data_IF_267090908205
#
_entry.id   IF_267090908205
#
_cell.length_a   1.000
_cell.length_b   1.000
_cell.length_c   1.000
_cell.angle_alpha   90.00
_cell.angle_beta   90.00
_cell.angle_gamma   90.00
#
_symmetry.space_group_name_H-M   'P 1'
#
loop_
_entity.id
_entity.type
_entity.pdbx_description
1 polymer ?
#
# COMPACT_ATOMS: atom_id res chain seq x y z
N UNK A 1 -8.32 -24.63 5.29
CA UNK A 1 -7.40 -24.23 5.06
C UNK A 1 -6.13 -24.71 4.96
N UNK A 2 -4.85 -24.45 4.07
CA UNK A 2 -3.31 -25.24 4.12
C UNK A 2 -2.95 -24.37 4.71
N UNK A 3 -1.89 -25.06 6.04
CA UNK A 3 -1.12 -24.58 6.71
C UNK A 3 0.16 -23.54 6.69
N UNK A 4 -0.41 -22.51 5.83
CA UNK A 4 0.44 -21.47 4.86
C UNK A 4 1.78 -20.98 6.15
N UNK A 5 1.07 -20.80 7.40
CA UNK A 5 2.16 -20.65 8.51
C UNK A 5 3.61 -21.46 8.30
N UNK A 6 3.43 -22.97 8.37
CA UNK A 6 4.60 -23.54 8.32
C UNK A 6 5.59 -23.23 7.18
N UNK A 7 4.97 -22.62 5.67
CA UNK A 7 5.52 -22.56 4.88
C UNK A 7 6.36 -21.05 5.18
N UNK A 8 5.56 -19.89 5.37
CA UNK A 8 6.25 -18.91 6.02
C UNK A 8 7.65 -18.90 6.98
N UNK A 9 7.24 -19.95 7.61
CA UNK A 9 8.73 -19.97 8.63
C UNK A 9 9.69 -20.71 8.12
N UNK A 10 9.54 -21.80 7.26
CA UNK A 10 10.73 -23.08 6.85
C UNK A 10 11.25 -22.17 5.78
N UNK A 11 10.87 -21.44 5.13
CA UNK A 11 11.50 -20.95 3.91
C UNK A 11 11.25 -19.53 3.59
N UNK A 12 12.22 -18.34 2.73
CA UNK A 12 12.31 -17.69 1.92
C UNK A 12 11.12 -17.98 0.66
N UNK A 13 10.32 -17.61 0.77
CA UNK A 13 9.42 -17.74 -0.28
C UNK A 13 9.82 -17.17 -1.67
N UNK A 14 9.96 -17.60 -2.89
CA UNK A 14 9.77 -16.96 -4.57
C UNK A 14 9.05 -15.92 -4.71
N UNK A 15 8.92 -15.14 -5.81
CA UNK A 15 8.21 -14.39 -5.80
C UNK A 15 6.60 -15.32 -6.78
N UNK A 16 6.83 -15.94 -7.18
CA UNK A 16 5.88 -16.70 -7.38
C UNK A 16 5.02 -17.63 -6.28
N UNK A 17 5.53 -17.77 -5.17
CA UNK A 17 5.03 -18.56 -4.33
C UNK A 17 4.28 -17.04 -3.48
N UNK A 18 4.75 -16.11 -3.18
CA UNK A 18 4.08 -15.25 -2.84
C UNK A 18 2.83 -14.55 -3.66
N UNK A 19 2.41 -14.51 -5.46
CA UNK A 19 1.58 -14.23 -5.63
C UNK A 19 0.33 -15.58 -5.52
N UNK A 20 0.85 -16.84 -5.51
CA UNK A 20 0.34 -17.92 -5.45
C UNK A 20 -0.99 -17.93 -4.03
N UNK A 21 -0.41 -17.82 -3.04
CA UNK A 21 -0.36 -17.68 -2.44
C UNK A 21 -1.23 -16.47 -1.54
N UNK A 22 -0.71 -15.20 -2.13
CA UNK A 22 -1.97 -14.14 -1.64
C UNK A 22 -2.81 -14.23 -2.68
N UNK A 23 -2.86 -14.56 -3.73
CA UNK A 23 -4.33 -14.89 -4.74
C UNK A 23 -5.53 -16.03 -4.18
N UNK A 24 -4.93 -17.23 -3.64
CA UNK A 24 -4.99 -17.97 -2.61
C UNK A 24 -5.95 -17.58 -1.12
N UNK A 25 -5.46 -16.52 -0.46
CA UNK A 25 -5.74 -15.55 0.38
C UNK A 25 -7.12 -14.90 0.17
N UNK A 26 -6.92 -13.86 -0.75
CA UNK A 26 -7.52 -13.45 -1.45
C UNK A 26 -8.92 -13.35 -2.14
N UNK A 27 -8.73 -14.96 -2.68
CA UNK A 27 -10.14 -15.49 -3.25
C UNK A 27 -10.90 -16.06 -2.27
N UNK A 28 -10.29 -16.87 -0.94
CA UNK A 28 -10.97 -17.35 0.26
C UNK A 28 -11.44 -16.55 0.90
N UNK A 29 -11.31 -15.31 0.81
CA UNK A 29 -12.08 -14.24 2.46
C UNK A 29 -12.02 -13.11 1.44
N UNK A 30 -12.66 -13.19 -0.08
CA UNK A 30 -12.95 -11.94 -0.75
C UNK A 30 -13.65 -11.35 -0.40
N UNK A 31 -15.16 -11.62 0.25
CA UNK A 31 -15.93 -10.42 0.72
C UNK A 31 -15.29 -9.68 1.34
N UNK A 32 -14.73 -10.06 2.56
CA UNK A 32 -14.22 -9.01 3.83
C UNK A 32 -13.16 -8.55 2.70
N UNK A 33 -12.05 -8.53 2.04
CA UNK A 33 -11.31 -7.53 1.18
C UNK A 33 -11.77 -6.85 0.18
N UNK A 34 -13.01 -7.71 -0.29
CA UNK A 34 -13.78 -6.72 -0.98
C UNK A 34 -14.38 -5.57 -0.10
N UNK A 35 -15.21 -5.78 0.74
CA UNK A 35 -15.36 -4.47 1.93
C UNK A 35 -14.57 -3.55 2.68
N UNK A 36 -12.94 -3.84 2.42
CA UNK A 36 -12.08 -3.18 2.49
C UNK A 36 -11.85 -2.11 1.75
N UNK A 37 -11.82 -2.70 0.47
CA UNK A 37 -11.47 -2.11 -0.59
C UNK A 37 -12.58 -1.06 -0.71
N UNK A 38 -14.31 -1.00 -0.71
CA UNK A 38 -14.92 -0.28 -1.05
C UNK A 38 -14.93 0.77 0.23
N UNK A 39 -14.61 0.56 1.04
CA UNK A 39 -15.18 1.08 2.43
C UNK A 39 -14.08 2.18 2.25
N UNK A 40 -12.68 2.32 1.85
CA UNK A 40 -11.63 2.84 1.51
C UNK A 40 -11.70 3.73 0.44
N UNK A 41 -12.04 3.03 -0.45
CA UNK A 41 -12.17 3.45 -2.04
C UNK A 41 -13.33 4.07 -2.15
N UNK A 42 -14.89 4.03 -2.20
CA UNK A 42 -16.12 4.89 -2.37
C UNK A 42 -15.68 6.24 -1.92
N UNK A 43 -15.28 6.69 -0.64
CA UNK A 43 -15.35 8.07 -0.26
C UNK A 43 -14.26 8.87 -1.43
N UNK A 44 -13.20 8.14 -1.62
CA UNK A 44 -12.12 8.68 -2.66
C UNK A 44 -12.81 8.96 -3.77
N UNK A 45 -13.39 7.43 -4.50
CA UNK A 45 -13.91 7.75 -5.84
C UNK A 45 -15.01 8.83 -5.80
N UNK A 46 -16.07 8.90 -4.53
CA UNK A 46 -17.19 10.31 -4.57
C UNK A 46 -16.29 11.63 -4.10
N UNK A 47 -15.44 11.74 -3.84
CA UNK A 47 -14.62 13.10 -3.80
C UNK A 47 -13.70 13.32 -4.72
N UNK A 48 -13.38 12.79 -5.56
CA UNK A 48 -12.64 12.98 -7.07
C UNK A 48 -13.76 13.39 -8.15
N UNK A 49 -15.03 12.77 -7.83
CA UNK A 49 -16.21 12.86 -8.81
C UNK A 49 -16.95 14.54 -8.40
N UNK A 50 -17.34 14.92 -7.06
CA UNK A 50 -17.24 16.03 -6.81
C UNK A 50 -16.25 17.07 -6.63
N UNK A 51 -14.90 16.69 -6.72
CA UNK A 51 -13.87 17.98 -6.76
C UNK A 51 -12.94 17.26 -7.13
N UNK A 52 -12.85 16.98 -8.62
CA UNK A 52 -12.15 16.80 -9.33
C UNK A 52 -9.82 17.48 -8.99
N UNK A 53 -9.49 16.94 -8.79
CA UNK A 53 -8.29 16.95 -8.40
C UNK A 53 -7.47 17.83 -9.86
N UNK A 54 -6.69 18.66 -9.42
CA UNK A 54 -5.80 19.26 -10.74
C UNK A 54 -4.88 18.37 -11.13
N UNK A 55 -4.63 17.38 -11.95
CA UNK A 55 -3.55 16.63 -12.84
C UNK A 55 -2.08 17.32 -13.11
N UNK A 56 -0.84 17.21 -12.89
CA UNK A 56 0.05 17.42 -13.05
C UNK A 56 0.53 16.88 -14.66
N UNK A 57 0.16 17.65 -15.30
CA UNK A 57 1.14 17.42 -16.63
C UNK A 57 2.66 17.42 -16.92
N UNK A 58 3.14 16.35 -16.78
CA UNK A 58 4.47 16.31 -17.08
C UNK A 58 5.19 16.37 -17.94
N UNK A 59 4.22 16.60 -18.77
CA UNK A 59 5.02 17.40 -20.35
C UNK A 59 5.29 18.93 -20.63
N UNK A 60 4.58 19.46 -19.62
CA UNK A 60 4.20 20.93 -19.18
C UNK A 60 5.81 21.52 -18.07
N UNK A 61 6.17 20.68 -17.40
CA UNK A 61 7.02 20.34 -16.02
C UNK A 61 8.67 19.77 -16.46
N UNK A 62 9.40 21.15 -17.16
CA UNK A 62 10.46 20.65 -17.44
C UNK A 62 11.98 21.01 -16.53
N UNK A 63 11.05 22.38 -15.46
CA UNK A 63 12.04 22.29 -14.46
C UNK A 63 11.66 22.67 -13.26
N UNK A 64 12.33 23.02 -12.02
CA UNK A 64 11.54 22.96 -10.52
C UNK A 64 11.10 23.79 -10.42
N UNK A 65 11.61 25.16 -11.18
CA UNK A 65 10.16 26.47 -11.31
C UNK A 65 9.47 26.01 -11.86
N UNK A 66 9.28 25.13 -13.02
CA UNK A 66 7.50 25.06 -13.59
C UNK A 66 6.61 24.48 -12.32
N UNK A 67 7.82 23.57 -11.95
CA UNK A 67 7.14 22.73 -10.89
C UNK A 67 6.12 23.78 -9.71
N UNK A 68 6.91 24.41 -9.04
CA UNK A 68 6.76 25.55 -8.17
C UNK A 68 5.82 26.65 -9.06
N UNK A 69 5.74 26.73 -9.89
CA UNK A 69 4.42 27.85 -10.24
C UNK A 69 3.54 26.89 -10.65
N UNK A 70 3.52 25.20 -10.91
CA UNK A 70 1.98 24.89 -11.36
C UNK A 70 1.58 24.42 -9.75
N UNK A 71 2.10 24.22 -9.05
CA UNK A 71 2.03 24.22 -7.54
C UNK A 71 1.33 25.27 -6.81
N UNK A 72 1.49 26.59 -7.19
CA UNK A 72 1.16 27.65 -6.63
C UNK A 72 0.11 28.32 -7.44
N UNK A 73 -0.44 28.28 -8.86
CA UNK A 73 -1.44 28.81 -9.13
C UNK A 73 -2.09 27.94 -10.57
N UNK A 74 -1.70 26.37 -10.18
CA UNK A 74 -2.82 25.27 -10.73
C UNK A 74 -3.69 24.36 -9.77
N UNK A 75 -2.65 24.24 -8.68
CA UNK A 75 -3.29 23.32 -7.97
C UNK A 75 -4.37 23.68 -7.25
N UNK A 76 -5.42 23.10 -7.46
CA UNK A 76 -7.02 23.26 -6.59
C UNK A 76 -7.04 22.55 -5.59
N UNK A 77 -8.65 22.96 -4.56
CA UNK A 77 -8.50 22.55 -3.24
C UNK A 77 -8.52 21.18 -3.48
N UNK A 78 -9.53 20.22 -4.60
CA UNK A 78 -9.90 19.19 -4.88
C UNK A 78 -8.59 18.57 -5.04
N UNK A 79 -7.15 18.79 -5.36
CA UNK A 79 -6.28 18.03 -5.28
C UNK A 79 -5.38 17.78 -3.74
N UNK A 80 -5.80 19.04 -2.60
CA UNK A 80 -5.50 18.84 -1.48
C UNK A 80 -6.29 18.20 -1.27
N UNK A 81 -7.95 18.06 -1.01
CA UNK A 81 -8.72 16.93 -0.63
C UNK A 81 -8.64 15.40 -0.89
N UNK A 82 -8.50 15.30 -1.97
CA UNK A 82 -8.33 13.94 -2.43
C UNK A 82 -7.19 13.53 -1.93
N UNK A 83 -5.71 14.06 -2.28
CA UNK A 83 -4.04 13.32 -1.27
C UNK A 83 -4.38 13.21 -0.24
N UNK A 84 -4.79 14.26 0.53
CA UNK A 84 -5.06 13.52 1.90
C UNK A 84 -6.14 12.49 2.46
N UNK A 85 -7.52 12.42 1.59
CA UNK A 85 -8.69 11.42 2.03
C UNK A 85 -7.44 10.11 1.88
N UNK A 86 -6.89 10.06 0.13
CA UNK A 86 -6.20 8.79 -0.05
C UNK A 86 -5.39 8.21 0.56
N UNK A 87 -4.28 9.24 0.95
CA UNK A 87 -3.25 9.18 2.12
C UNK A 87 -3.84 8.63 3.61
N UNK A 88 -4.80 9.11 4.02
CA UNK A 88 -5.35 8.65 4.98
C UNK A 88 -6.34 7.11 5.27
N UNK A 89 -6.86 7.21 3.94
CA UNK A 89 -7.65 5.79 3.83
C UNK A 89 -6.25 4.85 3.10
N UNK A 90 -5.93 4.90 2.49
CA UNK A 90 -4.93 4.07 2.45
C UNK A 90 -3.97 3.27 3.45
N UNK A 91 -3.68 4.36 4.56
CA UNK A 91 -3.05 3.82 5.59
C UNK A 91 -4.25 2.76 6.45
N UNK A 92 -5.66 2.88 6.72
CA UNK A 92 -6.50 2.27 7.02
C UNK A 92 -6.57 0.79 6.47
N UNK A 93 -6.34 0.88 4.99
CA UNK A 93 -6.89 -0.23 4.33
C UNK A 93 -5.22 -1.17 4.49
N UNK A 94 -4.02 -0.62 4.29
CA UNK A 94 -2.66 -1.27 4.78
C UNK A 94 -3.19 -1.70 5.85
N UNK A 95 -3.22 -1.40 6.81
CA UNK A 95 -3.59 -1.92 8.21
C UNK A 95 -4.57 -3.17 8.51
N UNK A 96 -5.37 -2.65 7.80
CA UNK A 96 -6.97 -3.43 7.87
C UNK A 96 -6.61 -4.80 7.58
N UNK A 97 -6.11 -4.83 6.08
CA UNK A 97 -5.61 -5.52 5.05
C UNK A 97 -4.34 -7.23 5.79
N UNK A 98 -3.54 -5.97 6.86
CA UNK A 98 -2.42 -6.62 7.56
C UNK A 98 -2.58 -7.93 8.30
N UNK A 99 -4.02 -7.16 9.01
CA UNK A 99 -4.68 -7.76 10.36
C UNK A 99 -5.10 -9.36 10.15
N UNK A 100 -5.84 -8.86 8.55
CA UNK A 100 -6.62 -10.09 7.89
C UNK A 100 -5.82 -10.69 7.54
N UNK A 101 -4.81 -10.77 6.50
CA UNK A 101 -3.80 -11.68 6.32
C UNK A 101 -3.11 -12.22 7.29
N UNK A 102 -2.68 -11.69 7.97
CA UNK A 102 -2.10 -12.02 9.92
C UNK A 102 -2.67 -13.81 10.25
N UNK A 103 -4.32 -13.02 10.59
CA UNK A 103 -5.48 -13.73 11.25
C UNK A 103 -5.41 -15.19 10.42
N UNK A 104 -5.42 -14.58 9.20
CA UNK A 104 -6.03 -15.55 8.18
C UNK A 104 -4.63 -16.81 7.89
N UNK A 105 -3.53 -16.95 7.93
CA UNK A 105 -2.41 -17.42 8.49
C UNK A 105 -2.31 -17.98 9.45
N UNK A 106 -2.82 -17.72 10.61
CA UNK A 106 -3.58 -18.24 12.02
C UNK A 106 -4.12 -19.04 12.19
N UNK A 107 -5.12 -19.78 10.63
CA UNK A 107 -6.13 -20.23 10.46
C UNK A 107 -7.51 -19.39 11.27
N UNK A 108 -7.39 -18.59 11.76
CA UNK A 108 -8.71 -17.82 11.98
C UNK A 108 -9.72 -16.89 11.01
N UNK A 109 -10.62 -16.54 11.65
CA UNK A 109 -11.81 -16.36 10.30
C UNK A 109 -12.17 -14.77 11.14
N UNK A 110 -12.00 -13.86 10.69
CA UNK A 110 -12.40 -12.28 11.31
C UNK A 110 -13.09 -11.11 9.90
N UNK A 111 -13.82 -10.84 10.31
CA UNK A 111 -13.93 -9.90 9.52
C UNK A 111 -13.90 -8.82 9.29
N UNK A 112 -14.38 -7.76 8.23
CA UNK A 112 -13.50 -6.47 7.49
C UNK A 112 -13.63 -5.47 8.91
N UNK A 113 -14.99 -5.26 9.37
CA UNK A 113 -14.92 -4.59 10.47
C UNK A 113 -13.96 -5.13 11.79
N UNK A 114 -14.26 -5.92 11.75
CA UNK A 114 -12.95 -6.53 13.02
C UNK A 114 -11.74 -6.05 12.40
N UNK A 115 -11.34 -5.76 11.43
CA UNK A 115 -10.22 -5.68 11.28
C UNK A 115 -9.95 -3.61 10.81
N UNK A 116 -11.09 -3.16 10.34
CA UNK A 116 -11.08 -1.62 10.48
C UNK A 116 -10.84 -1.17 11.74
N UNK A 117 -11.82 -1.74 12.78
CA UNK A 117 -11.67 -1.02 14.02
C UNK A 117 -10.44 -1.27 14.57
N UNK A 118 -10.07 -2.82 14.52
CA UNK A 118 -8.09 -2.71 15.02
C UNK A 118 -7.57 -2.33 14.34
N UNK A 119 -7.79 -1.38 13.31
CA UNK A 119 -6.62 -0.35 12.73
C UNK A 119 -6.86 0.71 13.06
N UNK A 120 -7.82 1.76 13.42
CA UNK A 120 -8.13 2.78 14.32
C UNK A 120 -7.52 2.47 15.47
N UNK A 121 -7.62 1.66 16.07
CA UNK A 121 -6.60 1.56 17.56
C UNK A 121 -4.80 1.93 17.37
N UNK A 122 -4.59 1.76 16.01
CA UNK A 122 -3.17 1.55 15.46
C UNK A 122 -2.65 3.28 14.65
N UNK A 123 -4.36 3.66 14.14
CA UNK A 123 -3.85 4.82 13.59
C UNK A 123 -2.80 5.36 13.66
N UNK A 124 -3.07 5.67 15.15
CA UNK A 124 -2.12 7.05 15.09
C UNK A 124 -0.60 7.26 15.11
N UNK A 125 -0.16 6.07 15.68
CA UNK A 125 1.43 5.70 15.86
C UNK A 125 1.64 5.12 14.31
N UNK A 126 0.84 4.55 12.87
CA UNK A 126 0.84 4.54 11.92
C UNK A 126 1.01 5.61 11.08
N UNK A 127 0.09 6.86 11.38
CA UNK A 127 0.11 8.03 10.69
C UNK A 127 1.32 9.11 11.00
N UNK A 128 1.89 8.95 12.26
CA UNK A 128 3.35 9.48 12.41
C UNK A 128 4.96 9.10 11.99
N UNK A 129 4.57 8.00 12.02
CA UNK A 129 5.27 6.61 11.18
C UNK A 129 5.66 6.75 9.89
N UNK A 130 4.22 7.32 9.00
CA UNK A 130 3.99 7.17 7.28
C UNK A 130 4.46 9.08 6.73
N UNK A 131 4.50 9.51 8.10
CA UNK A 131 4.87 11.10 7.92
C UNK A 131 6.44 11.26 8.31
N UNK A 132 7.19 10.47 9.21
CA UNK A 132 8.20 10.34 9.32
C UNK A 132 8.80 9.66 7.69
N UNK A 133 8.62 8.71 7.30
CA UNK A 133 8.63 7.87 6.32
C UNK A 133 8.98 9.09 4.80
N UNK A 134 7.01 9.48 4.67
CA UNK A 134 7.14 10.33 3.69
C UNK A 134 8.49 11.71 3.64
N UNK A 135 9.03 12.14 5.10
CA UNK A 135 9.99 13.00 5.31
C UNK A 135 10.82 12.53 4.51
N UNK A 136 11.51 11.44 4.90
CA UNK A 136 12.89 10.66 4.37
C UNK A 136 13.03 10.43 2.80
N UNK A 137 11.76 9.91 2.68
CA UNK A 137 11.84 9.46 1.31
C UNK A 137 11.59 10.71 -0.23
N UNK A 138 11.12 11.96 0.63
CA UNK A 138 11.21 13.55 0.15
C UNK A 138 12.66 14.04 0.15
N UNK A 139 13.40 14.09 1.21
CA UNK A 139 14.54 14.53 0.68
C UNK A 139 15.47 13.48 0.13
N UNK A 140 15.41 12.43 0.38
CA UNK A 140 16.15 11.56 -0.42
C UNK A 140 16.21 11.84 -1.64
N UNK A 141 14.80 11.96 -2.51
CA UNK A 141 14.48 12.39 -3.94
C UNK A 141 14.70 13.57 -4.04
N UNK A 142 14.69 14.27 -2.96
CA UNK A 142 15.15 16.04 -3.37
C UNK A 142 16.62 16.29 -3.79
N UNK A 143 17.32 15.43 -2.64
CA UNK A 143 18.73 15.26 -3.17
C UNK A 143 19.72 14.60 -4.40
N UNK A 144 19.13 13.20 -4.24
CA UNK A 144 19.28 12.51 -4.98
C UNK A 144 18.20 11.53 -5.48
N UNK A 145 17.76 10.84 -6.90
CA UNK A 145 16.96 10.05 -7.03
C UNK A 145 17.08 8.43 -6.59
N UNK A 146 18.36 8.35 -6.98
CA UNK A 146 18.30 6.93 -6.61
C UNK A 146 18.62 6.86 -5.16
N UNK A 147 19.16 7.90 -4.17
CA UNK A 147 18.36 7.29 -2.47
C UNK A 147 17.09 7.40 -2.13
N UNK A 148 16.47 8.32 -2.77
CA UNK A 148 15.17 8.14 -2.19
C UNK A 148 14.07 6.71 -3.09
N UNK A 149 14.68 6.08 -4.14
CA UNK A 149 14.13 5.00 -4.61
C UNK A 149 14.56 4.10 -3.64
N UNK A 150 15.82 4.05 -3.00
CA UNK A 150 16.34 3.04 -2.13
C UNK A 150 15.47 2.61 -1.00
N UNK A 151 15.26 4.08 -0.42
CA UNK A 151 13.97 4.62 0.83
C UNK A 151 13.23 3.78 0.69
N UNK A 152 12.46 3.84 -0.46
CA UNK A 152 10.89 3.85 -1.07
C UNK A 152 11.07 1.60 -0.66
N UNK A 153 11.93 1.11 -0.89
CA UNK A 153 12.40 0.04 -1.02
C UNK A 153 12.63 -0.54 0.11
N UNK A 154 12.83 -0.08 1.18
CA UNK A 154 13.85 -0.27 2.56
C UNK A 154 12.48 -0.46 3.47
N UNK A 155 11.73 0.99 3.17
CA UNK A 155 10.52 1.11 4.17
C UNK A 155 9.48 1.11 3.94
N UNK A 156 9.14 -0.09 3.41
CA UNK A 156 8.14 -0.60 2.13
C UNK A 156 7.19 -1.25 3.31
N UNK A 157 8.04 -2.20 4.18
CA UNK A 157 6.88 -2.69 5.42
C UNK A 157 6.48 -2.00 6.63
N UNK A 158 6.75 -0.36 6.26
CA UNK A 158 6.49 0.26 7.67
C UNK A 158 5.36 0.46 8.23
N UNK A 159 4.33 0.50 7.86
CA UNK A 159 2.84 0.46 8.35
C UNK A 159 2.41 -1.36 7.93
N UNK A 160 2.84 -2.44 7.54
CA UNK A 160 2.83 -3.54 8.12
C UNK A 160 3.04 -3.86 9.59
N UNK A 161 4.40 -2.77 9.89
CA UNK A 161 5.36 -3.87 11.12
C UNK A 161 4.20 -2.63 12.34
N UNK A 162 4.13 -1.22 12.20
CA UNK A 162 2.78 -0.77 12.92
C UNK A 162 1.94 -1.70 13.41
N UNK A 163 0.96 -2.40 12.44
CA UNK A 163 -0.01 -2.95 12.41
C UNK A 163 -0.11 -4.12 13.19
N UNK A 164 1.41 -5.07 13.17
CA UNK A 164 1.28 -6.47 13.55
C UNK A 164 2.15 -6.65 14.61
N UNK A 165 3.15 -5.57 15.21
CA UNK A 165 4.52 -5.96 15.59
C UNK A 165 4.26 -4.82 16.79
N UNK A 166 2.98 -3.71 16.88
CA UNK A 166 3.27 -2.92 17.60
C UNK A 166 4.58 -1.98 18.00
N UNK A 167 5.16 -1.53 16.79
CA UNK A 167 6.60 -0.92 17.28
C UNK A 167 6.09 0.10 15.64
N UNK A 168 6.37 1.74 16.49
CA UNK A 168 6.20 2.78 15.53
C UNK A 168 7.33 3.77 15.47
N UNK A 169 7.32 4.67 14.62
CA UNK A 169 8.16 5.95 14.42
C UNK A 169 9.77 5.45 13.57
N UNK A 170 10.72 5.85 14.25
CA UNK A 170 11.68 5.73 13.60
C UNK A 170 12.63 4.02 14.07
N UNK A 171 12.10 3.29 14.83
CA UNK A 171 12.23 1.94 14.83
C UNK A 171 11.62 1.13 14.06
N UNK A 172 10.39 1.20 13.57
CA UNK A 172 10.03 0.56 12.47
C UNK A 172 10.27 0.66 11.42
N UNK A 173 10.84 1.90 11.03
CA UNK A 173 11.43 2.50 9.55
C UNK A 173 12.92 1.55 9.81
N UNK A 174 13.47 1.94 10.81
CA UNK A 174 14.85 0.40 10.61
C UNK A 174 14.68 -1.02 10.74
N UNK A 175 13.26 -1.47 11.36
CA UNK A 175 13.11 -2.65 11.51
C UNK A 175 13.02 -3.02 9.79
N UNK A 176 12.14 -2.27 9.34
CA UNK A 176 11.82 -2.59 7.73
C UNK A 176 13.33 -2.88 7.47
N UNK A 177 13.94 -1.53 7.21
CA UNK A 177 14.88 -2.15 6.44
C UNK A 177 15.69 -3.28 7.10
N UNK A 178 15.82 -3.66 8.00
CA UNK A 178 16.47 -4.79 8.60
C UNK A 178 15.55 -5.87 7.84
N UNK A 179 15.01 -6.28 7.58
CA UNK A 179 14.07 -6.93 7.08
C UNK A 179 14.10 -7.22 5.38
N UNK A 180 14.47 -5.96 4.75
CA UNK A 180 14.35 -6.09 3.51
C UNK A 180 15.80 -5.71 2.71
N UNK A 181 16.90 -5.31 3.56
CA UNK A 181 18.28 -4.95 3.26
C UNK A 181 18.90 -6.92 2.58
N UNK A 182 18.67 -7.92 3.13
CA UNK A 182 19.17 -8.93 2.80
C UNK A 182 18.35 -9.63 1.26
N UNK A 183 17.43 -8.69 1.10
CA UNK A 183 16.38 -9.51 -0.27
C UNK A 183 15.88 -8.17 -0.83
N UNK A 184 16.19 -7.17 -0.94
CA UNK A 184 16.84 -6.05 -1.65
C UNK A 184 16.49 -6.06 -2.88
N UNK A 185 17.00 -6.88 -3.64
CA UNK A 185 16.17 -6.95 -5.12
C UNK A 185 15.19 -7.53 -5.55
N UNK A 186 15.03 -8.81 -4.62
CA UNK A 186 13.67 -8.93 -4.79
C UNK A 186 12.31 -8.18 -4.07
N UNK A 187 12.49 -7.26 -3.18
CA UNK A 187 11.66 -5.88 -2.63
C UNK A 187 11.35 -5.10 -3.78
N UNK A 188 12.74 -4.89 -3.88
CA UNK A 188 12.83 -4.02 -5.39
C UNK A 188 11.76 -4.18 -6.86
N UNK A 189 11.91 -5.66 -6.90
CA UNK A 189 11.24 -6.21 -8.27
C UNK A 189 9.71 -6.15 -8.25
N UNK A 190 9.16 -6.82 -7.48
CA UNK A 190 8.27 -6.89 -6.89
C UNK A 190 7.19 -5.60 -6.68
N UNK A 191 8.16 -4.50 -5.88
CA UNK A 191 7.10 -2.91 -6.06
C UNK A 191 7.57 -2.50 -7.48
N UNK A 192 8.68 -2.71 -7.86
CA UNK A 192 8.32 -2.18 -9.47
C UNK A 192 7.68 -2.79 -10.46
N UNK A 193 6.97 -4.26 -10.32
CA UNK A 193 5.93 -4.70 -11.09
C UNK A 193 4.79 -4.07 -10.52
N UNK A 194 4.51 -4.07 -9.11
CA UNK A 194 3.20 -3.83 -8.39
C UNK A 194 2.89 -2.10 -8.75
N UNK A 195 3.83 -1.30 -9.11
CA UNK A 195 4.02 -0.01 -9.48
C UNK A 195 3.78 0.55 -11.27
N UNK A 196 4.66 -0.93 -12.02
CA UNK A 196 4.03 -1.23 -13.53
C UNK A 196 2.29 -1.45 -14.04
N UNK A 197 1.83 -2.53 -13.03
CA UNK A 197 0.45 -2.93 -13.45
C UNK A 197 -0.31 -1.65 -12.89
N UNK A 198 0.02 -0.76 -11.37
CA UNK A 198 -0.99 -0.20 -11.41
C UNK A 198 -0.58 1.45 -12.28
N UNK A 199 0.36 1.67 -12.72
CA UNK A 199 0.37 2.84 -13.73
C UNK A 199 -0.37 2.08 -15.18
N UNK A 200 -0.68 0.97 -15.45
CA UNK A 200 -1.10 0.95 -16.79
C UNK A 200 -2.78 0.77 -16.35
N UNK A 201 -2.54 0.34 -15.45
CA UNK A 201 -4.59 0.46 -14.76
C UNK A 201 -4.90 1.86 -14.85
N UNK A 202 -4.10 2.42 -14.07
CA UNK A 202 -4.73 4.29 -14.39
C UNK A 202 -4.51 4.89 -15.59
N UNK A 203 -3.75 4.68 -16.38
CA UNK A 203 -3.81 5.06 -17.87
C UNK A 203 -4.50 4.36 -18.88
N UNK A 204 -5.01 2.74 -18.57
CA UNK A 204 -5.99 3.05 -19.17
C UNK A 204 -7.75 2.82 -18.92
N UNK A 205 -7.82 3.37 -18.11
CA UNK A 205 -9.22 4.03 -17.49
C UNK A 205 -9.58 5.50 -17.04
N UNK A 206 -10.37 5.57 -17.47
CA UNK A 206 -10.45 7.89 -17.23
C UNK A 206 -9.79 8.21 -15.98
N UNK A 207 -9.80 9.31 -15.75
CA UNK A 207 -9.55 9.81 -14.56
C UNK A 207 -10.06 10.75 -14.23
N UNK A 208 -11.46 11.39 -14.82
CA UNK A 208 -12.34 11.76 -14.68
C UNK A 208 -13.85 11.51 -15.01
N UNK A 209 -15.23 11.35 -14.65
CA UNK A 209 -16.28 10.95 -14.86
C UNK A 209 -16.25 12.01 -16.16
N UNK A 210 -16.80 11.34 -17.08
CA UNK A 210 -18.13 11.67 -18.26
C UNK A 210 -19.20 11.79 -17.75
N UNK A 211 -19.80 13.44 -18.58
CA UNK A 211 -20.80 13.91 -18.30
C UNK A 211 -22.16 13.56 -18.68
N UNK A 212 -21.87 12.14 -19.31
CA UNK A 212 -22.76 10.75 -19.47
C UNK A 212 -22.92 9.93 -18.48
N UNK A 213 -24.29 9.81 -18.21
CA UNK A 213 -24.97 8.36 -17.25
C UNK A 213 -23.57 6.94 -17.52
N UNK A 214 -23.60 6.63 -18.82
CA UNK A 214 -22.59 5.65 -19.18
C UNK A 214 -21.34 5.43 -18.50
N UNK A 215 -21.18 6.91 -19.13
CA UNK A 215 -19.53 7.52 -18.68
C UNK A 215 -19.17 7.44 -17.17
N UNK A 216 -20.05 8.07 -16.63
CA UNK A 216 -20.11 8.04 -14.85
C UNK A 216 -19.96 6.40 -14.33
N UNK A 217 -21.18 5.79 -14.89
CA UNK A 217 -21.18 4.08 -14.86
C UNK A 217 -19.78 2.95 -15.03
N UNK A 218 -19.26 3.87 -15.89
CA UNK A 218 -17.68 3.29 -16.57
C UNK A 218 -16.44 3.97 -15.27
N UNK A 219 -16.57 4.85 -14.95
CA UNK A 219 -15.55 5.21 -14.39
C UNK A 219 -15.79 4.70 -12.83
N UNK A 220 -17.09 4.49 -12.63
CA UNK A 220 -16.96 4.04 -11.11
C UNK A 220 -16.75 2.50 -11.08
N UNK A 221 -17.04 1.77 -12.25
CA UNK A 221 -16.68 0.61 -12.33
C UNK A 221 -15.13 0.56 -12.37
N UNK A 222 -14.38 1.22 -13.38
CA UNK A 222 -13.43 1.32 -13.14
C UNK A 222 -12.38 1.26 -12.43
N UNK A 223 -12.66 2.28 -11.62
CA UNK A 223 -12.17 3.05 -9.78
C UNK A 223 -12.53 1.70 -9.00
N UNK A 224 -13.61 1.10 -8.95
CA UNK A 224 -13.76 -0.36 -8.13
C UNK A 224 -13.15 -1.25 -8.57
N UNK A 225 -12.64 -1.60 -9.61
CA UNK A 225 -11.42 -2.05 -10.22
C UNK A 225 -10.16 -2.03 -9.87
N UNK A 226 -9.57 -0.78 -9.41
CA UNK A 226 -8.70 -0.79 -9.47
C UNK A 226 -8.43 -1.31 -8.01
N UNK A 227 -9.03 -0.12 -6.91
CA UNK A 227 -9.47 -1.31 -5.68
C UNK A 227 -8.97 -2.00 -5.10
N UNK A 228 -9.72 -3.26 -5.88
CA UNK A 228 -9.49 -4.55 -5.58
C UNK A 228 -8.17 -4.76 -5.97
N UNK A 229 -7.69 -4.05 -7.07
CA UNK A 229 -6.27 -4.72 -7.38
C UNK A 229 -5.20 -4.21 -6.63
N UNK A 230 -5.23 -2.60 -5.73
CA UNK A 230 -4.77 -2.36 -5.10
C UNK A 230 -4.76 -3.20 -3.84
N UNK A 231 -5.68 -3.48 -3.17
CA UNK A 231 -6.26 -4.08 -2.50
C UNK A 231 -5.21 -6.07 -2.76
N UNK A 232 -5.52 -6.28 -3.36
CA UNK A 232 -4.78 -7.82 -4.10
C UNK A 232 -2.96 -7.36 -3.91
N UNK A 233 -2.35 -6.30 -3.99
CA UNK A 233 -0.89 -5.79 -3.83
C UNK A 233 -0.47 -5.51 -2.31
N UNK A 234 -1.81 -5.16 -1.82
CA UNK A 234 -1.55 -5.15 -0.26
C UNK A 234 -1.49 -6.46 0.79
N UNK A 235 -1.82 -7.15 -0.52
CA UNK A 235 -2.44 -8.88 0.45
C UNK A 235 -0.50 -9.28 0.13
N UNK A 236 -0.30 -9.24 -0.86
CA UNK A 236 1.42 -9.23 -1.64
C UNK A 236 2.23 -9.21 -0.61
N UNK A 237 2.50 -7.81 -0.56
CA UNK A 237 3.01 -6.88 0.25
C UNK A 237 2.98 -7.20 2.14
N UNK A 238 1.72 -7.62 2.74
CA UNK A 238 1.39 -8.13 4.05
C UNK A 238 2.15 -9.58 4.20
N UNK A 239 2.05 -10.28 3.15
CA UNK A 239 2.57 -11.90 3.08
C UNK A 239 4.03 -11.86 2.67
N UNK A 240 4.55 -11.02 2.20
CA UNK A 240 6.01 -10.85 2.09
C UNK A 240 6.57 -10.40 2.65
N UNK A 241 6.39 -9.44 3.50
CA UNK A 241 6.34 -8.57 5.43
C UNK A 241 6.54 -10.40 6.30
N UNK A 242 5.23 -10.95 6.54
CA UNK A 242 5.03 -12.09 7.40
C UNK A 242 6.21 -13.06 7.06
N UNK A 243 6.85 -13.57 5.84
CA UNK A 243 7.15 -14.05 5.72
C UNK A 243 8.85 -13.76 5.83
N UNK A 244 9.20 -12.83 5.79
CA UNK A 244 10.44 -12.16 6.05
C UNK A 244 10.85 -12.23 8.07
N UNK A 245 9.67 -11.59 8.43
CA UNK A 245 9.89 -11.65 9.67
C UNK A 245 9.94 -12.87 10.75
N UNK A 246 9.15 -13.91 9.93
CA UNK A 246 9.14 -15.49 10.56
C UNK A 246 10.44 -15.67 10.70
N UNK A 247 11.03 -15.58 9.05
CA UNK A 247 12.18 -15.93 8.84
C UNK A 247 13.54 -15.31 9.88
N UNK A 248 13.34 -14.21 9.65
CA UNK A 248 14.28 -13.60 10.10
C UNK A 248 14.49 -13.66 12.18
N UNK A 249 13.30 -14.18 12.49
CA UNK A 249 13.08 -14.09 14.06
C UNK A 249 13.71 -15.67 14.16
N UNK A 250 12.99 -17.08 13.39
CA UNK A 250 13.69 -17.93 13.58
C UNK A 250 15.24 -18.00 13.27
N UNK A 251 16.00 -17.73 12.56
CA UNK A 251 17.29 -17.57 12.57
C UNK A 251 17.99 -17.20 13.65
N UNK A 252 17.35 -15.91 14.36
CA UNK A 252 17.61 -15.58 15.82
C UNK A 252 17.63 -16.59 16.99
N UNK A 253 16.59 -17.50 17.21
CA UNK A 253 16.48 -18.73 18.05
C UNK A 253 17.89 -20.02 17.77
N UNK A 254 18.23 -19.88 16.75
CA UNK A 254 18.96 -21.03 16.33
C UNK A 254 20.46 -20.45 16.37
N UNK A 255 21.00 -19.44 16.87
CA UNK A 255 22.39 -19.15 17.30
C UNK A 255 22.04 -18.53 18.69
N UNK A 256 21.26 -19.17 19.54
CA UNK A 256 20.88 -18.61 21.32
C UNK A 256 20.87 -19.74 21.49
#
# INVERSE_FOLDING_TARGET
MPSFRKELEKKDLEILDLFTISFSIFRYNFFNFFLIAMICGIPIILTTAYFPPTILDPLKIQTFEDFINWFKNEVNEGFYINTFLSWFLDIISILSISFLVEVMINKKIRTAFWAIKKSVKVILPAIITSFIYMIIVFFGLAFFIIPGLIFVVLFMFTNNICALRHTWGIDAIKYSASLIKPKFFKALFMLSFIVFFENVFIISFPSAPADTREGLLYYFLSRVLLYLFDTYFKIIIALFFLNRDFVSNSQKLDFD
#
